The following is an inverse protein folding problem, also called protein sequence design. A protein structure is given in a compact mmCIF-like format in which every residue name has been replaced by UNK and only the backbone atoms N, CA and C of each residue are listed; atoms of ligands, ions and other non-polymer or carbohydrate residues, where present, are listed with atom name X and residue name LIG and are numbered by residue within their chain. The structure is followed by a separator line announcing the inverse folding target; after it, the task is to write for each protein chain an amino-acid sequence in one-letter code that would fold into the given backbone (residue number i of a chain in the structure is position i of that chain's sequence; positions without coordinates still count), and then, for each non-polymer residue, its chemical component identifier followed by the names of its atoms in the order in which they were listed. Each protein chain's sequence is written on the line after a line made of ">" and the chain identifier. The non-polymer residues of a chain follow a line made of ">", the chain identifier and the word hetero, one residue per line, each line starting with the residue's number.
data_IF_243796841017
#
_entry.id   IF_243796841017
#
_cell.length_a   1.000
_cell.length_b   1.000
_cell.length_c   1.000
_cell.angle_alpha   90.00
_cell.angle_beta   90.00
_cell.angle_gamma   90.00
#
_symmetry.space_group_name_H-M   'P 1'
#
loop_
_entity.id
_entity.type
_entity.pdbx_description
1 polymer ?
#
# COMPACT_ATOMS: atom_id res chain seq x y z
N UNK A 1 19.87 -8.24 -0.70
CA UNK A 1 18.76 -6.95 -0.71
C UNK A 1 18.50 -6.07 -2.11
N UNK A 2 19.08 -5.44 -2.84
CA UNK A 2 18.93 -4.87 -3.84
C UNK A 2 17.94 -5.50 -4.92
N UNK A 3 17.80 -7.19 -5.24
CA UNK A 3 17.04 -7.55 -6.32
C UNK A 3 15.86 -7.45 -5.61
N UNK A 4 15.61 -8.04 -4.55
CA UNK A 4 14.17 -8.03 -3.77
C UNK A 4 13.54 -6.49 -3.99
N UNK A 5 14.40 -5.51 -3.39
CA UNK A 5 13.89 -4.05 -3.40
C UNK A 5 13.21 -3.77 -4.99
N UNK A 6 14.08 -4.09 -6.06
CA UNK A 6 13.37 -4.06 -7.46
C UNK A 6 12.44 -4.60 -7.86
N UNK A 7 12.24 -6.32 -7.44
CA UNK A 7 11.04 -7.14 -7.85
C UNK A 7 9.96 -6.05 -6.61
N UNK A 8 9.65 -5.94 -5.46
CA UNK A 8 8.61 -5.42 -4.62
C UNK A 8 8.50 -4.03 -5.45
N UNK A 9 9.26 -3.10 -5.60
CA UNK A 9 9.61 -1.69 -6.92
C UNK A 9 8.94 -1.99 -7.83
N UNK A 10 8.98 -2.95 -8.76
CA UNK A 10 8.72 -3.12 -9.79
C UNK A 10 7.00 -3.56 -10.06
N UNK A 11 6.98 -4.21 -8.57
CA UNK A 11 5.22 -4.80 -8.47
C UNK A 11 4.60 -3.36 -8.05
N UNK A 12 4.83 -2.97 -7.04
CA UNK A 12 4.57 -1.94 -6.61
C UNK A 12 3.81 -0.29 -7.57
N UNK A 13 5.15 -0.44 -8.36
CA UNK A 13 4.67 0.36 -9.36
C UNK A 13 3.72 0.10 -10.80
N UNK A 14 3.78 -1.22 -10.91
CA UNK A 14 2.83 -1.76 -11.80
C UNK A 14 1.09 -1.44 -10.97
N UNK A 15 1.42 -1.80 -9.90
CA UNK A 15 0.12 -1.44 -9.00
C UNK A 15 -0.73 0.24 -9.27
N UNK A 16 0.80 1.00 -8.92
CA UNK A 16 0.21 2.42 -9.16
C UNK A 16 -0.01 2.68 -10.78
N UNK A 17 0.70 1.78 -11.70
CA UNK A 17 0.42 2.17 -13.07
C UNK A 17 -1.32 1.86 -13.14
N UNK A 18 -1.70 0.48 -12.87
CA UNK A 18 -2.80 0.49 -13.05
C UNK A 18 -4.23 0.95 -12.24
N UNK A 19 -3.81 1.62 -10.84
CA UNK A 19 -4.47 2.47 -10.14
C UNK A 19 -4.53 3.97 -11.17
N UNK A 20 -3.91 4.72 -11.73
CA UNK A 20 -3.66 5.83 -12.58
C UNK A 20 -4.61 5.69 -13.98
N UNK A 21 -4.05 3.87 -14.70
CA UNK A 21 -4.83 4.05 -16.13
C UNK A 21 -6.53 3.60 -16.21
N UNK A 22 -6.74 2.65 -14.96
CA UNK A 22 -8.08 2.07 -14.57
C UNK A 22 -8.73 2.46 -13.69
N UNK A 23 -8.02 3.09 -12.72
CA UNK A 23 -8.89 3.48 -11.55
C UNK A 23 -9.33 2.28 -10.76
N UNK A 24 -8.35 0.90 -10.76
CA UNK A 24 -8.74 -0.29 -10.43
C UNK A 24 -7.80 -0.98 -10.25
N UNK A 25 -7.32 -1.05 -8.69
CA UNK A 25 -6.35 -2.19 -8.68
C UNK A 25 -6.67 -3.78 -8.67
N UNK A 26 -6.11 -4.52 -9.90
CA UNK A 26 -6.36 -5.72 -9.94
C UNK A 26 -6.03 -6.34 -8.95
N UNK A 27 -6.74 -7.32 -8.29
CA UNK A 27 -6.84 -8.08 -7.22
C UNK A 27 -5.76 -9.19 -7.72
N UNK A 28 -5.53 -10.08 -8.77
CA UNK A 28 -4.92 -10.67 -9.34
C UNK A 28 -3.03 -10.09 -9.15
N UNK A 29 -2.62 -9.03 -9.58
CA UNK A 29 -1.47 -8.50 -9.03
C UNK A 29 -1.02 -8.81 -7.60
N UNK A 30 -2.66 -7.69 -6.73
CA UNK A 30 -1.82 -7.61 -5.17
C UNK A 30 -1.58 -9.04 -4.12
N UNK A 31 -2.91 -9.91 -5.36
CA UNK A 31 -2.84 -11.70 -3.81
C UNK A 31 -0.99 -12.38 -4.72
N UNK A 32 -0.88 -12.17 -6.12
CA UNK A 32 0.59 -12.50 -6.59
C UNK A 32 1.78 -11.81 -5.65
N UNK A 33 1.90 -10.62 -5.45
CA UNK A 33 2.56 -10.15 -4.12
C UNK A 33 2.35 -10.97 -3.04
N UNK A 34 1.22 -11.04 -2.48
CA UNK A 34 0.85 -11.41 -1.19
C UNK A 34 1.55 -13.03 -1.03
N UNK A 35 1.19 -13.51 -2.01
CA UNK A 35 1.49 -15.45 -2.00
C UNK A 35 2.82 -15.35 -2.29
N UNK A 36 3.88 -14.49 -3.11
CA UNK A 36 5.23 -14.41 -2.78
C UNK A 36 5.69 -14.04 -1.90
N UNK A 37 5.18 -13.48 -1.09
CA UNK A 37 5.64 -12.91 0.34
C UNK A 37 5.57 -14.01 1.21
N UNK A 38 4.50 -14.45 1.32
CA UNK A 38 4.39 -15.70 1.95
C UNK A 38 5.45 -16.93 1.69
N UNK A 39 5.29 -17.51 0.46
CA UNK A 39 6.22 -18.23 0.14
C UNK A 39 7.39 -18.01 0.46
N UNK A 40 8.26 -16.70 -0.05
CA UNK A 40 9.01 -15.83 0.41
C UNK A 40 9.49 -16.51 2.14
N UNK A 41 9.13 -16.40 2.93
CA UNK A 41 8.76 -16.51 4.42
C UNK A 41 9.20 -18.11 4.66
N UNK A 42 7.84 -18.32 4.00
CA UNK A 42 7.99 -19.89 4.24
C UNK A 42 9.51 -20.83 3.73
N UNK A 43 9.96 -20.34 3.10
CA UNK A 43 11.25 -20.44 2.40
C UNK A 43 12.50 -20.20 2.79
N UNK A 44 12.24 -18.89 3.57
CA UNK A 44 13.78 -18.43 4.01
C UNK A 44 13.68 -18.39 5.21
N UNK A 45 12.67 -18.44 6.50
CA UNK A 45 12.06 -17.96 7.42
C UNK A 45 11.88 -16.28 7.92
N UNK A 46 12.12 -15.86 6.95
CA UNK A 46 12.08 -13.94 7.27
C UNK A 46 11.26 -13.02 6.27
N UNK A 47 10.90 -12.04 6.51
CA UNK A 47 9.80 -11.79 5.28
C UNK A 47 10.55 -11.17 4.27
N UNK A 48 10.42 -10.69 2.83
CA UNK A 48 11.39 -10.61 1.69
C UNK A 48 11.95 -8.86 2.31
N UNK A 49 11.25 -8.15 3.40
CA UNK A 49 12.50 -6.76 3.74
C UNK A 49 12.87 -6.63 5.34
N UNK A 50 13.08 -8.46 5.16
CA UNK A 50 14.18 -8.35 7.03
C UNK A 50 13.08 -9.00 7.74
N UNK A 51 12.00 -8.66 8.09
CA UNK A 51 11.17 -8.67 9.40
C UNK A 51 10.90 -9.64 9.69
N UNK A 52 10.75 -10.00 10.81
CA UNK A 52 10.35 -11.50 11.21
C UNK A 52 9.05 -12.18 10.81
N UNK A 53 9.07 -13.40 10.64
CA UNK A 53 7.61 -14.23 10.13
C UNK A 53 6.07 -13.41 11.02
N UNK A 54 6.07 -13.63 12.31
CA UNK A 54 5.21 -12.84 13.68
C UNK A 54 5.18 -11.33 13.13
N UNK A 55 6.05 -10.79 12.71
CA UNK A 55 5.80 -9.44 12.72
C UNK A 55 5.04 -8.97 11.05
N UNK A 56 5.47 -9.87 10.51
CA UNK A 56 4.65 -10.07 9.29
C UNK A 56 3.27 -10.24 9.00
N UNK A 57 3.04 -11.70 9.60
CA UNK A 57 1.43 -12.03 9.93
C UNK A 57 0.82 -10.54 10.74
N UNK A 58 1.60 -10.50 12.04
CA UNK A 58 0.41 -9.21 12.86
C UNK A 58 -0.11 -7.82 11.72
N UNK A 59 0.80 -7.51 11.26
CA UNK A 59 0.95 -6.49 9.98
C UNK A 59 -0.15 -7.07 9.02
N UNK A 60 0.17 -7.33 8.61
CA UNK A 60 -0.72 -8.47 7.01
C UNK A 60 -2.13 -8.59 7.77
N UNK A 61 -2.42 -9.29 8.97
CA UNK A 61 -3.58 -9.28 9.66
C UNK A 61 -4.71 -8.18 10.46
N UNK A 62 -3.28 -7.46 10.81
CA UNK A 62 -3.78 -5.96 11.52
C UNK A 62 -4.02 -5.11 10.40
N UNK A 63 -3.08 -4.95 9.59
CA UNK A 63 -3.62 -4.00 8.08
C UNK A 63 -5.28 -4.44 7.73
N UNK A 64 -5.23 -5.96 7.31
CA UNK A 64 -6.74 -5.74 6.86
C UNK A 64 -7.82 -5.79 7.97
N UNK A 65 -8.00 -6.18 9.11
CA UNK A 65 -8.52 -5.64 10.34
C UNK A 65 -8.77 -4.42 10.84
N UNK A 66 -7.71 -3.39 10.57
CA UNK A 66 -8.06 -1.93 10.07
C UNK A 66 -8.39 -1.32 9.08
N UNK A 67 -8.56 -1.79 8.63
CA UNK A 67 -9.37 -1.62 7.00
C UNK A 67 -10.51 -1.83 6.91
N UNK A 68 -10.75 -2.77 7.65
CA UNK A 68 -12.56 -3.32 7.60
C UNK A 68 -13.58 -2.29 7.84
N UNK A 69 -13.44 -1.55 9.23
CA UNK A 69 -14.22 -0.57 9.27
C UNK A 69 -14.31 0.85 8.40
N UNK A 70 -12.87 0.95 8.01
CA UNK A 70 -13.03 1.88 7.07
C UNK A 70 -13.94 1.15 5.45
N UNK A 71 -13.48 0.23 4.92
CA UNK A 71 -14.35 -0.07 4.27
C UNK A 71 -15.71 -0.21 4.46
N UNK A 72 -16.38 -0.48 5.30
CA UNK A 72 -17.61 0.07 5.78
C UNK A 72 -18.05 1.17 5.73
N UNK A 73 -17.37 2.20 5.94
CA UNK A 73 -17.86 3.30 5.75
C UNK A 73 -17.76 3.73 4.38
N UNK A 74 -16.98 3.01 3.08
CA UNK A 74 -17.00 3.61 1.89
C UNK A 74 -15.76 4.58 1.50
N UNK A 75 -14.65 4.99 2.19
CA UNK A 75 -13.64 5.54 2.49
C UNK A 75 -12.50 4.59 1.64
N UNK A 76 -12.60 3.72 1.80
CA UNK A 76 -11.41 2.82 1.13
C UNK A 76 -11.82 1.67 0.20
N UNK A 77 -11.26 1.39 -0.72
CA UNK A 77 -11.88 0.24 -1.87
C UNK A 77 -11.86 -1.14 -1.41
N UNK A 78 -12.13 -2.36 -1.87
CA UNK A 78 -11.59 -3.35 -1.73
C UNK A 78 -9.78 -3.61 -2.26
N UNK A 79 -9.92 -3.05 -3.11
CA UNK A 79 -8.31 -3.30 -3.07
C UNK A 79 -7.42 -3.06 -2.07
N UNK A 80 -7.66 -1.70 -1.76
CA UNK A 80 -6.51 -1.02 -0.96
C UNK A 80 -6.54 -1.81 0.37
N UNK A 81 -7.46 -2.48 1.35
CA UNK A 81 -7.08 -3.20 2.05
C UNK A 81 -6.11 -4.70 1.94
N UNK A 82 -6.21 -5.32 0.41
CA UNK A 82 -5.69 -6.04 0.14
C UNK A 82 -3.97 -5.79 -0.31
N UNK A 83 -4.23 -4.36 -0.45
CA UNK A 83 -2.65 -3.78 -0.53
C UNK A 83 -2.03 -3.54 0.04
N UNK A 84 -2.35 -3.18 1.41
CA UNK A 84 -2.01 -2.96 2.69
C UNK A 84 -1.35 -4.39 3.45
N UNK A 85 -2.07 -5.39 3.38
CA UNK A 85 -1.62 -6.91 3.76
C UNK A 85 -0.39 -7.20 3.28
N UNK A 86 -0.85 -7.01 1.76
CA UNK A 86 0.32 -7.46 0.85
C UNK A 86 1.63 -6.37 1.82
N UNK A 87 1.91 -5.51 1.96
CA UNK A 87 3.07 -4.59 2.73
C UNK A 87 2.92 -5.14 3.58
N UNK A 88 2.20 -5.04 4.38
CA UNK A 88 2.73 -5.61 6.13
C UNK A 88 3.26 -7.30 5.66
N UNK A 89 3.23 -8.36 4.83
CA UNK A 89 3.26 -9.67 4.82
C UNK A 89 4.95 -9.21 4.45
N UNK A 90 4.86 -8.47 3.20
CA UNK A 90 6.34 -7.51 2.72
C UNK A 90 7.71 -7.21 3.96
N UNK A 91 7.03 -6.50 4.74
CA UNK A 91 8.23 -5.99 5.19
C UNK A 91 7.89 -5.74 7.35
N UNK A 92 6.63 -6.18 7.86
CA UNK A 92 5.85 -6.30 8.79
C UNK A 92 5.50 -4.74 9.01
N UNK A 93 5.68 -4.31 10.53
CA UNK A 93 4.46 -3.60 10.74
C UNK A 93 5.09 -2.34 11.00
N UNK A 94 6.40 -2.39 10.96
CA UNK A 94 7.55 -0.69 10.93
C UNK A 94 7.18 -0.02 9.29
N UNK A 95 7.39 -0.92 8.17
CA UNK A 95 7.12 -0.85 6.99
C UNK A 95 5.89 -0.41 6.92
N UNK A 96 5.11 -1.37 6.97
CA UNK A 96 3.41 -0.50 7.22
C UNK A 96 2.76 0.87 7.02
N UNK A 97 3.59 0.67 8.54
CA UNK A 97 3.01 2.07 9.33
C UNK A 97 3.91 3.50 8.35
N UNK A 98 5.13 3.02 8.40
CA UNK A 98 5.55 3.79 7.44
C UNK A 98 5.00 4.62 6.01
N UNK A 99 4.43 3.32 5.23
CA UNK A 99 4.22 3.19 4.17
C UNK A 99 2.47 4.25 4.34
N UNK A 100 1.82 3.55 6.12
CA UNK A 100 0.31 4.35 5.73
C UNK A 100 0.40 5.82 6.32
N UNK A 101 1.76 6.30 6.76
CA UNK A 101 1.73 7.48 7.27
C UNK A 101 1.90 8.24 6.00
N UNK A 102 3.04 8.28 5.62
CA UNK A 102 3.71 8.97 4.04
C UNK A 102 2.51 8.74 3.00
N UNK A 103 1.33 7.66 2.79
CA UNK A 103 0.60 7.86 2.00
C UNK A 103 -0.71 8.72 2.53
N UNK A 104 -1.00 8.69 3.62
CA UNK A 104 -1.97 9.74 4.54
C UNK A 104 -1.36 11.23 3.89
N UNK A 105 -0.28 11.65 4.57
CA UNK A 105 0.79 12.61 4.03
C UNK A 105 -0.14 13.08 2.67
N UNK A 106 0.23 12.29 1.87
CA UNK A 106 0.22 12.86 0.85
C UNK A 106 -1.17 12.85 0.04
N UNK A 107 -1.97 11.69 0.87
CA UNK A 107 -3.54 11.96 0.05
C UNK A 107 -4.10 12.86 0.72
N UNK A 108 -4.38 13.18 1.89
CA UNK A 108 -4.94 14.10 2.65
C UNK A 108 -5.23 15.97 1.68
N UNK A 109 -3.83 15.83 1.67
CA UNK A 109 -3.51 17.34 0.87
C UNK A 109 -3.96 17.52 -0.44
N UNK A 110 -4.29 16.16 -1.17
CA UNK A 110 -4.75 15.98 -2.35
C UNK A 110 -6.02 15.60 -2.50
N UNK A 111 -6.85 15.29 -1.79
CA UNK A 111 -7.81 14.87 -1.41
C UNK A 111 -8.60 16.55 -0.84
N UNK A 112 -8.35 17.60 -0.08
CA UNK A 112 -8.48 18.58 0.35
C UNK A 112 -8.21 19.58 -0.96
N UNK A 113 -7.37 19.52 -1.94
CA UNK A 113 -7.48 20.70 -2.93
C UNK A 113 -8.36 19.64 -4.09
N UNK A 114 -8.57 18.80 -3.95
CA UNK A 114 -9.57 18.52 -4.95
C UNK A 114 -11.48 18.85 -4.30
N UNK A 115 -11.54 18.41 -3.06
CA UNK A 115 -12.72 18.98 -2.78
C UNK A 115 -12.55 20.38 -2.90
N UNK A 116 -11.77 21.24 -2.66
CA UNK A 116 -11.89 22.69 -2.74
C UNK A 116 -11.96 23.10 -4.00
N UNK A 117 -11.58 22.45 -5.39
CA UNK A 117 -11.72 22.68 -6.50
C UNK A 117 -12.87 22.24 -7.13
N UNK A 118 -13.65 20.94 -6.17
CA UNK A 118 -14.93 20.64 -6.75
C UNK A 118 -16.08 21.90 -5.91
N UNK A 119 -15.63 21.64 -4.87
CA UNK A 119 -17.05 23.28 -4.29
C UNK A 119 -16.96 24.79 -5.67
N UNK A 120 -15.48 24.64 -6.14
CA UNK A 120 -15.73 25.78 -6.67
C UNK A 120 -16.20 25.44 -8.12
N UNK A 121 -16.10 24.14 -8.81
CA UNK A 121 -16.74 23.50 -9.93
C UNK A 121 -18.49 23.61 -9.83
N UNK A 122 -18.82 23.29 -8.35
CA UNK A 122 -20.61 23.05 -8.03
C UNK A 122 -20.56 21.12 -8.52
N UNK A 123 -19.12 20.82 -8.56
CA UNK A 123 -19.31 19.25 -8.24
C UNK A 123 -19.95 18.44 -7.35
N UNK A 124 -20.49 17.80 -7.18
CA UNK A 124 -20.84 16.36 -6.04
C UNK A 124 -19.69 15.75 -5.28
N UNK A 125 -19.06 16.13 -4.19
CA UNK A 125 -18.12 15.14 -3.25
C UNK A 125 -17.94 14.36 -3.80
N UNK A 126 -18.72 13.21 -4.32
CA UNK A 126 -18.32 11.74 -4.73
C UNK A 126 -17.75 11.33 -6.23
N UNK A 127 -17.68 12.86 -7.12
CA UNK A 127 -17.14 12.35 -8.14
C UNK A 127 -16.03 13.14 -8.04
N UNK A 128 -15.37 13.59 -6.96
CA UNK A 128 -13.81 13.92 -6.69
C UNK A 128 -13.34 13.17 -6.11
N UNK A 129 -14.05 12.63 -5.01
CA UNK A 129 -13.42 11.21 -3.92
C UNK A 129 -12.74 10.21 -5.34
N UNK A 130 -14.18 10.01 -6.32
CA UNK A 130 -13.32 8.78 -7.24
C UNK A 130 -12.20 9.19 -8.32
N UNK A 131 -12.11 10.36 -8.24
CA UNK A 131 -10.36 11.05 -8.55
C UNK A 131 -9.09 10.53 -8.16
N UNK A 132 -9.44 10.37 -6.60
CA UNK A 132 -7.99 10.04 -6.20
C UNK A 132 -7.30 8.70 -6.16
N UNK A 133 -6.30 8.90 -6.66
CA UNK A 133 -5.29 7.02 -7.16
C UNK A 133 -5.07 7.00 -6.04
N UNK A 134 -5.43 5.59 -4.96
CA UNK A 134 -5.06 5.48 -4.10
C UNK A 134 -3.29 4.80 -3.83
N UNK A 135 -3.95 3.89 -5.05
CA UNK A 135 -2.64 2.93 -5.31
C UNK A 135 -1.56 3.85 -5.82
N UNK A 136 -1.24 4.55 -6.22
CA UNK A 136 -0.06 5.59 -6.64
C UNK A 136 0.48 6.05 -5.51
N UNK A 137 -0.29 6.64 -4.46
CA UNK A 137 0.00 7.33 -3.05
C UNK A 137 0.30 6.19 -1.83
N UNK A 138 0.16 4.88 -2.09
CA UNK A 138 0.54 3.78 -1.05
C UNK A 138 1.77 3.07 -1.92
N UNK A 139 1.96 3.23 -2.90
CA UNK A 139 3.12 2.65 -4.25
C UNK A 139 4.00 3.61 -3.23
N UNK A 140 3.72 5.13 -3.46
CA UNK A 140 5.11 6.05 -3.47
C UNK A 140 5.57 5.99 -1.99
N UNK A 141 4.47 5.74 -0.83
CA UNK A 141 5.15 5.43 0.59
C UNK A 141 5.72 4.21 0.44
N UNK A 142 5.79 3.01 -0.30
CA UNK A 142 6.72 2.06 0.28
C UNK A 142 7.45 2.13 -0.38
N UNK A 143 7.83 2.78 -1.37
CA UNK A 143 8.98 3.44 -2.24
C UNK A 143 10.12 4.20 -0.98
N UNK A 144 9.49 5.12 -0.39
CA UNK A 144 10.00 5.70 0.82
C UNK A 144 10.25 5.09 2.17
N UNK A 145 9.10 3.76 2.05
CA UNK A 145 9.33 2.46 3.20
C UNK A 145 10.81 1.83 3.19
N UNK A 146 11.12 1.55 1.78
CA UNK A 146 12.01 0.76 1.11
C UNK A 146 13.47 1.24 0.98
N UNK A 147 13.97 2.60 0.85
CA UNK A 147 14.60 3.44 1.33
C UNK A 147 15.27 3.24 2.50
N UNK A 148 14.46 3.57 3.42
CA UNK A 148 14.32 3.54 5.24
C UNK A 148 14.69 1.82 5.22
N UNK A 149 14.54 1.38 5.00
CA UNK A 149 14.63 -0.36 5.21
C UNK A 149 15.88 -0.60 4.15
N UNK A 150 16.13 0.27 3.47
CA UNK A 150 17.85 -0.42 2.27
C UNK A 150 19.02 0.58 3.30
N UNK A 151 18.53 1.73 3.83
CA UNK A 151 19.26 2.71 4.43
C UNK A 151 19.85 1.99 5.65
N UNK A 152 18.98 1.66 6.49
CA UNK A 152 18.96 1.13 7.85
C UNK A 152 19.22 -0.56 7.83
N UNK A 153 20.91 -0.59 8.01
CA UNK A 153 21.52 -2.11 7.69
C UNK A 153 20.86 -3.40 8.74
N UNK A 154 19.23 -3.64 8.19
CA UNK A 154 18.85 -5.02 9.01
C UNK A 154 19.76 -6.10 8.03
N UNK A 155 20.90 -6.05 8.44
CA UNK A 155 21.74 -7.36 8.59
C UNK A 155 21.72 -8.33 9.68
#
# INVERSE_FOLDING_TARGET
>A
MPWQCAVIGIWAMALALFDLKWRHLPNTIILGGAVGAIAYILMRGYSPLGASPSSALIAGLGALIATLPFYGLGWLGAGDGKFMLAIGLMGGVKVLLLTFVVSSLLTLPYAVWLLACARWRGERAGASANRIPQGLFLAAGLLVAMTDAAGFGLG
#
